data_IF_552999271713
#
_entry.id   IF_552999271713
#
_cell.length_a   1.000
_cell.length_b   1.000
_cell.length_c   1.000
_cell.angle_alpha   90.00
_cell.angle_beta   90.00
_cell.angle_gamma   90.00
#
_symmetry.space_group_name_H-M   'P 1'
#
loop_
_entity.id
_entity.type
_entity.pdbx_description
1 polymer ?
#
# COMPACT_ATOMS: atom_id res chain seq x y z
N UNK A 1 4.78 30.58 -17.77
CA UNK A 1 4.30 29.48 -18.98
C UNK A 1 3.29 28.57 -17.99
N UNK A 2 2.07 28.17 -18.55
CA UNK A 2 0.55 28.54 -17.46
C UNK A 2 0.74 27.10 -18.39
N UNK A 3 0.73 25.59 -17.68
CA UNK A 3 0.43 24.21 -17.91
C UNK A 3 -1.02 24.16 -17.41
N UNK A 4 -1.58 23.78 -18.59
CA UNK A 4 -3.34 23.43 -18.05
C UNK A 4 -2.86 22.38 -17.35
N UNK A 5 -3.59 22.14 -16.67
CA UNK A 5 -3.74 21.04 -15.66
C UNK A 5 -4.71 20.15 -16.09
N UNK A 6 -4.63 19.65 -16.91
CA UNK A 6 -5.47 18.64 -17.35
C UNK A 6 -5.62 17.16 -16.62
N UNK A 7 -6.51 16.61 -15.61
CA UNK A 7 -6.26 15.81 -14.82
C UNK A 7 -5.35 14.77 -15.69
N UNK A 8 -4.21 14.02 -15.06
CA UNK A 8 -3.66 12.60 -15.81
C UNK A 8 -5.31 11.40 -15.68
N UNK A 9 -5.33 11.13 -16.77
CA UNK A 9 -6.09 10.17 -17.42
C UNK A 9 -5.47 8.73 -16.92
N UNK A 10 -6.57 8.19 -15.59
CA UNK A 10 -5.94 6.78 -15.39
C UNK A 10 -7.08 5.81 -16.09
N UNK A 11 -6.72 5.29 -17.20
CA UNK A 11 -7.17 4.45 -17.68
C UNK A 11 -7.68 3.09 -16.91
N UNK A 12 -8.86 2.84 -17.08
CA UNK A 12 -8.92 1.75 -16.46
C UNK A 12 -9.61 0.51 -17.53
N UNK A 13 -9.13 -0.33 -17.27
CA UNK A 13 -9.28 -1.90 -18.32
C UNK A 13 -10.69 -2.81 -17.40
N UNK A 14 -11.88 -2.35 -18.29
CA UNK A 14 -12.97 -3.24 -17.87
C UNK A 14 -12.62 -4.62 -18.41
N UNK A 15 -13.08 -5.89 -17.97
CA UNK A 15 -12.97 -7.01 -18.48
C UNK A 15 -14.37 -7.40 -18.92
N UNK A 16 -14.55 -9.04 -19.94
CA UNK A 16 -15.82 -9.00 -19.89
C UNK A 16 -15.86 -10.06 -18.65
N UNK A 17 -17.55 -10.45 -18.57
CA UNK A 17 -18.00 -11.16 -17.60
C UNK A 17 -16.87 -13.04 -17.63
N UNK A 18 -16.44 -13.20 -18.66
CA UNK A 18 -15.68 -14.66 -18.62
C UNK A 18 -13.67 -13.87 -18.23
N UNK A 19 -13.63 -12.78 -18.10
CA UNK A 19 -12.39 -12.12 -17.74
C UNK A 19 -12.50 -11.73 -16.13
N UNK A 20 -13.56 -11.34 -15.79
CA UNK A 20 -13.76 -10.88 -14.51
C UNK A 20 -14.00 -12.26 -13.60
N UNK A 21 -14.52 -13.00 -14.38
CA UNK A 21 -14.21 -14.58 -13.54
C UNK A 21 -13.02 -15.48 -13.64
N UNK A 22 -12.41 -15.10 -14.79
CA UNK A 22 -11.16 -15.61 -14.21
C UNK A 22 -10.35 -14.67 -13.36
N UNK A 23 -10.13 -13.23 -13.50
CA UNK A 23 -9.47 -12.87 -12.46
C UNK A 23 -9.51 -13.08 -11.06
N UNK A 24 -10.84 -13.47 -11.05
CA UNK A 24 -11.33 -13.94 -9.12
C UNK A 24 -10.64 -15.03 -8.79
N UNK A 25 -10.74 -16.17 -10.19
CA UNK A 25 -9.76 -17.36 -9.57
C UNK A 25 -8.54 -17.02 -9.48
N UNK A 26 -7.82 -16.56 -10.27
CA UNK A 26 -6.75 -16.05 -10.27
C UNK A 26 -6.13 -15.53 -8.69
N UNK A 27 -7.08 -14.45 -8.36
CA UNK A 27 -7.01 -13.68 -7.31
C UNK A 27 -7.25 -14.48 -5.75
N UNK A 28 -8.34 -15.20 -5.78
CA UNK A 28 -8.27 -16.52 -4.33
C UNK A 28 -6.88 -17.06 -4.32
N UNK A 29 -6.46 -18.02 -5.94
CA UNK A 29 -5.09 -19.03 -6.04
C UNK A 29 -4.09 -17.82 -5.21
N UNK A 30 -3.39 -16.54 -6.06
CA UNK A 30 -2.31 -15.51 -5.50
C UNK A 30 -2.86 -15.34 -3.95
N UNK A 31 -3.92 -15.41 -3.07
CA UNK A 31 -4.08 -14.78 -1.95
C UNK A 31 -3.89 -16.31 -1.22
N UNK A 32 -4.01 -17.28 -1.14
CA UNK A 32 -3.78 -18.41 -0.81
C UNK A 32 -2.24 -18.84 -0.84
N UNK A 33 -1.53 -18.63 -1.74
CA UNK A 33 0.17 -18.59 -1.44
C UNK A 33 0.62 -17.56 -0.76
N UNK A 34 -0.19 -16.26 -1.13
CA UNK A 34 0.50 -15.01 -0.30
C UNK A 34 0.67 -15.34 1.41
N UNK A 35 -0.49 -15.64 1.93
CA UNK A 35 -1.23 -16.11 3.07
C UNK A 35 -0.10 -17.08 4.00
N UNK A 36 0.08 -18.51 3.11
CA UNK A 36 0.51 -19.32 3.35
C UNK A 36 2.50 -19.22 3.85
N UNK A 37 2.97 -17.95 2.98
CA UNK A 37 4.13 -17.95 2.24
C UNK A 37 5.09 -16.86 3.24
N UNK A 38 4.08 -16.09 4.06
CA UNK A 38 4.87 -14.91 5.09
C UNK A 38 4.98 -13.71 4.32
N UNK A 39 4.91 -13.83 3.01
CA UNK A 39 5.68 -12.70 1.50
C UNK A 39 5.37 -11.52 1.63
N UNK A 40 4.20 -11.24 2.94
CA UNK A 40 4.30 -9.63 3.37
C UNK A 40 4.96 -8.73 4.40
N UNK A 41 5.19 -7.57 4.19
CA UNK A 41 5.86 -6.93 5.26
C UNK A 41 5.02 -6.96 6.79
N UNK A 42 5.44 -6.20 7.81
CA UNK A 42 4.95 -6.77 8.70
C UNK A 42 3.92 -5.02 9.18
N UNK A 43 4.13 -4.35 8.15
CA UNK A 43 3.41 -2.97 8.00
C UNK A 43 2.34 -2.67 6.60
N UNK A 44 2.56 -3.82 6.00
CA UNK A 44 1.46 -3.47 5.03
C UNK A 44 0.28 -3.71 5.30
N UNK A 45 -0.89 -2.61 4.50
CA UNK A 45 -1.99 -2.65 5.04
C UNK A 45 -3.18 -2.64 3.70
N UNK A 46 -2.30 -2.22 2.93
CA UNK A 46 -3.17 -1.88 1.63
C UNK A 46 -3.22 -3.51 1.35
N UNK A 47 -4.70 -3.72 0.32
CA UNK A 47 -5.30 -4.93 -0.30
C UNK A 47 -4.85 -5.96 0.46
N UNK A 48 -4.91 -6.06 2.14
CA UNK A 48 -4.94 -6.94 2.93
C UNK A 48 -6.34 -7.08 3.41
N UNK A 49 -6.58 -8.18 3.26
CA UNK A 49 -7.99 -8.79 4.00
C UNK A 49 -8.50 -8.35 5.62
N UNK A 50 -7.50 -8.41 6.24
CA UNK A 50 -7.19 -9.14 7.62
C UNK A 50 -6.87 -7.59 8.38
N UNK A 51 -6.41 -6.68 7.38
CA UNK A 51 -5.92 -5.25 7.96
C UNK A 51 -6.11 -4.05 6.97
N UNK A 52 -6.27 -2.81 7.37
CA UNK A 52 -7.38 -1.78 7.01
C UNK A 52 -6.12 -0.49 7.09
N UNK A 53 -6.75 0.73 6.43
CA UNK A 53 -6.37 2.09 6.62
C UNK A 53 -6.19 2.54 7.67
N UNK A 54 -7.57 1.85 8.43
CA UNK A 54 -7.72 2.78 10.06
C UNK A 54 -6.28 2.47 10.70
N UNK A 55 -6.10 0.58 10.67
CA UNK A 55 -5.11 0.38 11.63
C UNK A 55 -3.26 1.10 11.04
N UNK A 56 -3.22 1.15 9.87
CA UNK A 56 -2.02 2.03 9.75
C UNK A 56 -2.08 3.25 10.41
N UNK A 57 -3.35 4.07 10.11
CA UNK A 57 -3.44 5.56 11.10
C UNK A 57 -3.06 5.03 12.06
N UNK A 58 -3.58 3.94 12.85
CA UNK A 58 -3.66 3.80 14.08
C UNK A 58 -1.63 3.10 15.03
N UNK A 59 -1.58 2.70 13.57
CA UNK A 59 -0.05 2.39 14.39
C UNK A 59 0.83 3.54 14.19
N UNK A 60 0.73 4.52 13.03
CA UNK A 60 1.14 5.82 13.51
C UNK A 60 0.81 6.68 14.11
N UNK A 61 -0.38 7.38 14.48
CA UNK A 61 -0.65 7.80 15.38
C UNK A 61 -0.45 7.26 16.88
N UNK A 62 -0.72 5.89 17.21
CA UNK A 62 -0.04 5.42 18.12
C UNK A 62 1.87 5.70 18.27
N UNK A 63 2.91 5.08 17.51
CA UNK A 63 3.64 5.49 17.51
C UNK A 63 4.50 6.99 17.79
N UNK A 64 3.35 7.91 17.13
CA UNK A 64 3.93 9.63 17.29
C UNK A 64 3.47 10.08 18.83
N UNK A 65 2.33 9.62 19.51
CA UNK A 65 1.86 9.76 20.78
C UNK A 65 3.07 9.21 21.33
N UNK A 66 3.40 8.31 21.94
CA UNK A 66 4.76 7.45 22.22
C UNK A 66 5.79 8.50 22.47
N UNK A 67 6.31 8.58 21.32
CA UNK A 67 7.80 9.44 21.03
C UNK A 67 7.12 10.84 21.69
N UNK A 68 6.23 11.66 21.43
CA UNK A 68 5.90 12.62 22.15
C UNK A 68 5.39 12.76 23.11
N UNK A 69 5.43 11.83 24.44
CA UNK A 69 4.62 11.73 25.49
C UNK A 69 6.23 12.40 26.60
N UNK A 70 6.09 12.86 27.84
CA UNK A 70 7.33 13.47 28.48
C UNK A 70 7.04 14.97 27.72
N UNK A 71 8.21 15.43 29.10
CA UNK A 71 8.55 16.85 28.96
C UNK A 71 10.20 17.35 27.89
N UNK A 72 9.57 18.80 27.54
CA UNK A 72 10.74 19.34 27.63
C UNK A 72 11.60 20.02 28.17
N UNK A 73 13.12 20.19 28.02
CA UNK A 73 14.43 20.34 28.69
C UNK A 73 14.88 19.42 29.24
N UNK A 74 15.61 18.89 28.65
CA UNK A 74 16.40 17.51 29.31
C UNK A 74 15.21 16.18 29.62
N UNK A 75 13.94 16.44 29.42
CA UNK A 75 13.15 15.40 29.26
C UNK A 75 12.84 14.08 27.91
N UNK A 76 12.38 12.98 28.39
CA UNK A 76 12.54 12.27 27.64
C UNK A 76 11.48 12.29 25.27
N UNK A 77 11.07 13.71 25.60
CA UNK A 77 10.68 13.81 24.54
C UNK A 77 10.95 13.80 22.59
N UNK A 78 10.57 12.98 22.16
CA UNK A 78 11.63 13.14 20.92
C UNK A 78 10.35 13.97 19.80
N UNK A 79 11.68 14.24 18.89
CA UNK A 79 10.93 14.70 17.08
C UNK A 79 10.49 14.05 16.34
N UNK A 80 9.20 13.98 15.93
CA UNK A 80 8.97 12.61 14.88
C UNK A 80 9.15 13.57 13.64
N UNK A 81 9.65 12.43 12.48
CA UNK A 81 9.62 13.03 11.03
C UNK A 81 8.86 12.06 10.35
N UNK A 82 7.93 12.02 9.27
CA UNK A 82 7.01 11.16 8.78
C UNK A 82 7.38 11.62 7.33
N UNK A 83 8.02 10.65 6.20
CA UNK A 83 8.64 10.77 4.82
C UNK A 83 7.21 9.74 4.48
N UNK A 84 6.70 10.88 3.04
CA UNK A 84 5.30 10.05 2.67
C UNK A 84 6.28 9.64 1.16
N UNK A 85 6.05 8.70 0.84
CA UNK A 85 6.90 8.15 -0.93
C UNK A 85 5.21 7.55 -1.51
N UNK A 86 5.16 8.35 -2.62
CA UNK A 86 3.91 7.47 -3.74
C UNK A 86 5.09 7.04 -5.25
N UNK A 87 4.91 6.39 -5.52
CA UNK A 87 4.80 5.56 -6.64
C UNK A 87 4.45 6.10 -7.97
N UNK A 88 4.86 6.91 -9.05
CA UNK A 88 4.03 7.50 -9.77
C UNK A 88 3.70 6.36 -10.75
N UNK A 89 2.38 5.83 -11.25
CA UNK A 89 1.76 5.27 -12.42
C UNK A 89 2.16 3.25 -12.36
N UNK A 90 1.98 2.92 -10.77
CA UNK A 90 2.23 1.91 -10.43
C UNK A 90 1.96 0.38 -11.41
N UNK A 91 0.43 0.64 -11.39
CA UNK A 91 -0.57 -0.55 -12.37
C UNK A 91 0.29 -0.67 -13.87
N UNK A 92 0.71 0.59 -14.38
CA UNK A 92 1.11 0.66 -15.89
C UNK A 92 2.78 0.78 -15.97
N UNK A 93 3.15 0.79 -14.93
CA UNK A 93 4.92 0.84 -14.79
C UNK A 93 5.36 -0.71 -14.59
N UNK A 94 4.35 -1.28 -13.68
CA UNK A 94 4.86 -2.74 -13.36
C UNK A 94 5.29 -3.56 -14.27
N UNK A 95 6.42 -4.38 -14.06
CA UNK A 95 7.54 -5.60 -14.97
C UNK A 95 6.90 -6.89 -14.80
N UNK A 96 6.08 -7.06 -15.90
CA UNK A 96 5.63 -8.72 -15.81
C UNK A 96 6.66 -9.51 -15.62
N UNK A 97 8.14 -10.01 -16.37
CA UNK A 97 8.71 -10.72 -15.97
C UNK A 97 9.18 -10.78 -14.32
N UNK A 98 9.43 -9.41 -13.75
CA UNK A 98 9.55 -9.60 -12.37
C UNK A 98 8.62 -10.30 -11.88
N UNK A 99 7.58 -10.02 -12.21
CA UNK A 99 6.10 -10.28 -11.21
C UNK A 99 6.25 -11.65 -11.62
N UNK A 100 6.37 -12.29 -12.54
CA UNK A 100 6.41 -14.04 -13.00
C UNK A 100 8.11 -14.75 -12.55
N UNK A 101 8.54 -13.80 -11.89
CA UNK A 101 9.80 -14.48 -11.51
C UNK A 101 9.41 -14.61 -9.14
N UNK A 102 8.17 -14.45 -8.64
CA UNK A 102 7.70 -13.93 -7.43
C UNK A 102 6.18 -14.71 -7.95
N UNK A 103 5.48 -15.45 -8.61
CA UNK A 103 4.18 -16.14 -8.32
C UNK A 103 4.59 -17.60 -9.01
#
# INVERSE_FOLDING_TARGET
MNRHLTPPLTPLCVLDTAGMIFERIINQRIEEIVDLDLLLGDNQYGFWNTRSNLDAINLVVGTVKKAIAGTRKGGSKKYCLVATLDIRNTFYSANCDCIMQVL
#
